data_IF_759301766193
#
_entry.id   IF_759301766193
#
_cell.length_a   1.000
_cell.length_b   1.000
_cell.length_c   1.000
_cell.angle_alpha   90.00
_cell.angle_beta   90.00
_cell.angle_gamma   90.00
#
_symmetry.space_group_name_H-M   'P 1'
#
loop_
_entity.id
_entity.type
_entity.pdbx_description
1 polymer ?
#
# COMPACT_ATOMS: atom_id res chain seq x y z
N UNK A 1 1.73 -68.23 -53.79
CA UNK A 1 0.13 -67.82 -53.02
C UNK A 1 -0.39 -68.08 -51.71
N UNK A 2 -0.18 -67.53 -50.56
CA UNK A 2 -0.66 -67.72 -49.50
C UNK A 2 -1.70 -66.72 -49.42
N UNK A 3 -2.96 -67.53 -48.26
CA UNK A 3 -3.96 -66.61 -48.10
C UNK A 3 -3.77 -65.93 -46.89
N UNK A 4 -4.18 -64.59 -46.80
CA UNK A 4 -4.30 -64.10 -46.05
C UNK A 4 -5.75 -64.22 -45.19
N UNK A 5 -6.01 -64.17 -43.61
CA UNK A 5 -7.19 -64.48 -42.64
C UNK A 5 -7.87 -63.19 -42.17
N UNK A 6 -9.16 -62.95 -42.16
CA UNK A 6 -9.71 -61.54 -41.54
C UNK A 6 -10.21 -62.54 -40.01
N UNK A 7 -9.61 -61.80 -38.89
CA UNK A 7 -10.42 -61.90 -37.81
C UNK A 7 -9.91 -61.02 -36.18
N UNK A 8 -10.77 -60.68 -35.92
CA UNK A 8 -10.70 -59.97 -34.59
C UNK A 8 -10.68 -58.38 -34.22
N UNK A 9 -12.04 -57.48 -34.58
CA UNK A 9 -11.55 -56.25 -34.12
C UNK A 9 -12.97 -56.05 -33.43
N UNK A 10 -13.83 -56.98 -32.65
CA UNK A 10 -14.98 -56.38 -32.08
C UNK A 10 -15.30 -56.66 -30.71
N UNK A 11 -14.24 -56.29 -30.19
CA UNK A 11 -14.47 -56.64 -28.65
C UNK A 11 -14.06 -55.41 -27.34
N UNK A 12 -13.86 -54.51 -27.92
CA UNK A 12 -13.28 -53.28 -26.75
C UNK A 12 -14.26 -51.93 -26.85
N UNK A 13 -15.52 -52.13 -26.92
CA UNK A 13 -16.30 -51.22 -26.83
C UNK A 13 -17.60 -50.96 -25.87
N UNK A 14 -17.52 -51.85 -24.86
CA UNK A 14 -18.49 -51.70 -23.62
C UNK A 14 -17.96 -51.59 -22.37
N UNK A 15 -16.33 -50.92 -22.48
CA UNK A 15 -16.14 -50.39 -21.02
C UNK A 15 -16.04 -48.75 -20.75
N UNK A 16 -16.38 -48.10 -21.68
CA UNK A 16 -16.88 -46.75 -21.42
C UNK A 16 -17.68 -46.00 -20.45
N UNK A 17 -18.90 -46.59 -20.88
CA UNK A 17 -19.93 -46.19 -20.37
C UNK A 17 -19.79 -45.95 -18.41
N UNK A 18 -19.72 -46.79 -18.46
CA UNK A 18 -19.11 -47.08 -16.86
C UNK A 18 -18.10 -46.15 -16.14
N UNK A 19 -17.04 -45.62 -16.67
CA UNK A 19 -16.12 -44.84 -16.16
C UNK A 19 -16.88 -43.63 -15.93
N UNK A 20 -16.97 -43.11 -17.00
CA UNK A 20 -17.63 -41.93 -17.11
C UNK A 20 -19.44 -41.80 -16.09
N UNK A 21 -19.79 -42.83 -15.43
CA UNK A 21 -20.77 -42.99 -15.00
C UNK A 21 -20.28 -42.84 -13.41
N UNK A 22 -19.41 -43.56 -12.84
CA UNK A 22 -18.44 -42.98 -11.31
C UNK A 22 -17.64 -42.23 -11.54
N UNK A 23 -17.64 -41.35 -12.35
CA UNK A 23 -16.47 -39.79 -12.01
C UNK A 23 -18.38 -38.53 -11.99
N UNK A 24 -19.31 -39.20 -12.89
CA UNK A 24 -20.50 -38.05 -12.11
C UNK A 24 -21.34 -38.42 -10.93
N UNK A 25 -20.93 -39.73 -10.27
CA UNK A 25 -21.11 -39.71 -9.09
C UNK A 25 -20.54 -39.50 -7.72
N UNK A 26 -19.37 -38.99 -8.03
CA UNK A 26 -18.11 -39.00 -6.80
C UNK A 26 -18.12 -37.23 -6.69
N UNK A 27 -19.02 -36.74 -7.11
CA UNK A 27 -18.73 -35.17 -7.39
C UNK A 27 -19.69 -34.43 -6.20
N UNK A 28 -19.98 -35.17 -5.20
CA UNK A 28 -22.01 -34.47 -4.49
C UNK A 28 -21.10 -34.10 -3.21
N UNK A 29 -19.35 -33.93 -2.61
CA UNK A 29 -18.97 -33.38 -1.41
C UNK A 29 -17.90 -32.86 -1.18
N UNK A 30 -17.08 -32.05 -2.12
CA UNK A 30 -15.87 -31.96 -2.27
C UNK A 30 -16.10 -30.49 -1.54
N UNK A 31 -15.12 -30.17 -0.65
CA UNK A 31 -14.78 -28.98 -0.19
C UNK A 31 -14.07 -28.14 -0.81
N UNK A 32 -15.03 -26.64 -1.26
CA UNK A 32 -14.44 -25.13 -2.02
C UNK A 32 -12.72 -25.17 -1.81
N UNK A 33 -12.50 -25.13 -2.93
CA UNK A 33 -10.73 -24.69 -3.66
C UNK A 33 -10.67 -23.56 -2.47
N UNK A 34 -10.22 -23.24 -1.55
CA UNK A 34 -9.59 -21.73 -0.95
C UNK A 34 -8.37 -21.54 -1.40
N UNK A 35 -7.14 -22.02 -2.32
CA UNK A 35 -6.28 -21.89 -3.14
C UNK A 35 -5.98 -20.71 -3.37
N UNK A 36 -6.54 -19.80 -3.99
CA UNK A 36 -6.78 -18.51 -4.52
C UNK A 36 -7.17 -17.45 -3.34
N UNK A 37 -7.86 -17.56 -2.43
CA UNK A 37 -8.01 -16.50 -1.04
C UNK A 37 -6.75 -17.18 -0.36
N UNK A 38 -5.87 -17.91 0.11
CA UNK A 38 -5.03 -18.16 0.65
C UNK A 38 -3.82 -17.36 -0.13
N UNK A 39 -3.23 -17.62 -1.57
CA UNK A 39 -2.95 -16.73 -2.33
C UNK A 39 -2.97 -15.45 -2.05
N UNK A 40 -4.07 -14.96 -1.99
CA UNK A 40 -4.62 -13.57 -2.08
C UNK A 40 -3.91 -12.73 -0.31
N UNK A 41 -4.19 -13.55 0.40
CA UNK A 41 -3.67 -13.39 1.46
C UNK A 41 -2.43 -13.45 1.83
N UNK A 42 -1.43 -14.50 1.92
CA UNK A 42 0.31 -14.33 1.13
C UNK A 42 0.64 -13.04 0.42
N UNK A 43 0.01 -12.84 -0.39
CA UNK A 43 0.24 -11.60 -1.15
C UNK A 43 -0.02 -10.41 -0.39
N UNK A 44 -1.14 -10.55 -0.10
CA UNK A 44 -1.16 -9.15 1.34
C UNK A 44 -0.34 -8.73 2.32
N UNK A 45 -0.17 -9.98 2.73
CA UNK A 45 1.13 -10.02 4.22
C UNK A 45 2.05 -9.60 3.38
N UNK A 46 2.65 -9.63 2.01
CA UNK A 46 4.14 -9.23 2.04
C UNK A 46 3.72 -7.71 1.73
N UNK A 47 3.47 -7.38 0.99
CA UNK A 47 2.90 -6.43 0.25
C UNK A 47 2.51 -5.04 1.82
N UNK A 48 1.79 -5.36 2.46
CA UNK A 48 1.79 -4.79 3.82
C UNK A 48 3.15 -3.99 4.45
N UNK A 49 3.78 -5.16 5.05
CA UNK A 49 4.99 -5.13 5.37
C UNK A 49 5.99 -4.53 4.70
N UNK A 50 6.19 -4.88 3.52
CA UNK A 50 7.29 -4.06 2.66
C UNK A 50 7.38 -2.21 2.17
N UNK A 51 5.40 -2.39 2.86
CA UNK A 51 4.75 -1.06 2.47
C UNK A 51 5.19 -0.05 3.22
N UNK A 52 5.12 -0.63 4.89
CA UNK A 52 5.43 0.18 5.77
C UNK A 52 7.12 0.65 6.31
N UNK A 53 7.66 -0.85 5.74
CA UNK A 53 9.57 -0.62 5.66
C UNK A 53 9.58 0.67 4.66
N UNK A 54 9.06 0.21 3.16
CA UNK A 54 9.40 2.00 2.69
C UNK A 54 8.97 3.20 2.98
N UNK A 55 7.65 3.30 3.67
CA UNK A 55 7.10 4.41 4.02
C UNK A 55 7.90 4.79 5.51
N UNK A 56 8.01 3.95 5.95
CA UNK A 56 9.12 4.49 7.35
C UNK A 56 10.55 4.91 6.82
N UNK A 57 11.43 4.51 5.49
CA UNK A 57 12.77 4.60 5.53
C UNK A 57 12.57 6.02 4.58
N UNK A 58 11.01 6.36 4.12
CA UNK A 58 11.23 7.70 3.66
C UNK A 58 10.95 8.66 4.50
N UNK A 59 10.19 8.69 5.75
CA UNK A 59 9.75 9.37 6.80
C UNK A 59 11.34 9.82 7.51
N UNK A 60 12.17 8.75 7.74
CA UNK A 60 13.37 8.37 8.29
C UNK A 60 14.07 9.76 7.56
N UNK A 61 14.06 9.51 6.18
CA UNK A 61 15.06 10.51 5.25
C UNK A 61 14.92 11.84 5.06
N UNK A 62 12.94 12.00 5.03
CA UNK A 62 13.06 13.15 5.06
C UNK A 62 13.15 14.08 6.79
N UNK A 63 12.74 13.37 7.75
CA UNK A 63 13.41 13.45 8.84
C UNK A 63 15.12 14.48 9.37
N UNK A 64 15.21 13.65 8.80
CA UNK A 64 17.02 13.55 8.89
C UNK A 64 17.88 14.97 7.79
N UNK A 65 17.20 14.84 6.93
CA UNK A 65 16.94 16.01 5.90
C UNK A 65 16.90 17.47 6.60
N UNK A 66 15.31 17.53 7.30
CA UNK A 66 15.01 18.23 7.86
C UNK A 66 15.66 18.84 9.18
N UNK A 67 16.29 17.90 9.80
CA UNK A 67 17.01 17.65 11.08
C UNK A 67 18.55 18.46 10.95
N UNK A 68 19.13 18.85 9.71
CA UNK A 68 19.83 19.37 8.88
C UNK A 68 19.98 20.73 9.01
N UNK A 69 18.81 21.36 9.01
CA UNK A 69 18.30 22.73 8.73
C UNK A 69 18.20 23.49 9.70
N UNK A 70 18.59 24.66 10.42
CA UNK A 70 18.35 25.61 11.02
C UNK A 70 16.73 25.96 10.98
N UNK A 71 15.59 25.43 12.24
CA UNK A 71 14.63 26.05 12.15
C UNK A 71 13.40 25.32 11.70
N UNK A 72 13.79 23.66 11.57
CA UNK A 72 12.89 22.79 11.34
C UNK A 72 13.05 21.63 12.29
N UNK A 73 13.43 21.89 13.55
CA UNK A 73 13.71 20.67 14.69
C UNK A 73 12.68 20.12 15.15
N UNK A 74 11.69 20.77 14.95
CA UNK A 74 10.18 20.01 15.22
C UNK A 74 9.50 19.83 14.27
N UNK A 75 9.49 19.99 12.86
CA UNK A 75 9.23 19.34 11.73
C UNK A 75 10.10 18.18 11.49
N UNK A 76 11.30 18.00 11.67
CA UNK A 76 12.04 16.56 11.68
C UNK A 76 11.44 15.91 12.56
N UNK A 77 11.39 16.67 14.39
CA UNK A 77 11.25 15.37 15.37
C UNK A 77 8.99 14.28 15.06
N UNK A 78 8.75 15.20 13.65
CA UNK A 78 7.37 14.57 13.72
C UNK A 78 7.74 14.09 12.93
N UNK A 79 8.36 13.83 11.68
CA UNK A 79 8.60 13.12 10.85
C UNK A 79 9.08 11.67 11.27
N UNK A 80 10.73 11.90 12.22
CA UNK A 80 11.38 10.81 13.12
C UNK A 80 10.21 9.76 13.99
N UNK A 81 8.47 10.61 14.35
CA UNK A 81 8.49 10.11 15.38
C UNK A 81 6.70 9.31 14.22
N UNK A 82 6.62 9.85 13.10
CA UNK A 82 6.19 9.23 12.25
C UNK A 82 6.76 7.91 11.87
N UNK A 83 7.93 8.35 11.52
CA UNK A 83 8.86 6.96 10.93
C UNK A 83 9.36 5.94 12.00
N UNK A 84 8.98 6.19 13.33
CA UNK A 84 8.81 5.47 14.75
C UNK A 84 7.81 4.77 14.48
N UNK A 85 6.97 5.44 14.20
CA UNK A 85 5.27 4.59 14.97
C UNK A 85 5.39 4.16 13.03
N UNK A 86 5.32 4.18 11.78
CA UNK A 86 5.65 3.26 10.85
C UNK A 86 6.63 2.10 11.29
N UNK A 87 7.43 2.41 11.56
CA UNK A 87 8.23 0.66 12.10
C UNK A 87 7.50 -0.54 13.03
N UNK A 88 7.35 0.71 13.87
CA UNK A 88 6.45 -0.47 15.25
C UNK A 88 5.29 -1.52 14.54
N UNK A 89 4.47 -0.28 13.85
CA UNK A 89 2.78 -0.50 12.87
C UNK A 89 3.76 -1.87 12.11
N UNK A 90 4.69 -1.60 11.33
CA UNK A 90 5.16 -2.06 10.40
C UNK A 90 5.70 -3.47 11.01
N UNK A 91 6.20 -3.89 12.04
CA UNK A 91 6.22 -4.44 13.22
C UNK A 91 4.95 -5.69 13.54
N UNK A 92 4.41 -4.69 14.26
CA UNK A 92 3.17 -5.20 14.29
C UNK A 92 2.21 -5.71 13.59
N UNK A 93 1.91 -5.52 12.46
CA UNK A 93 0.85 -5.73 11.48
C UNK A 93 1.73 -6.80 10.60
N UNK A 94 2.96 -6.79 10.56
CA UNK A 94 3.81 -7.91 9.85
C UNK A 94 3.39 -9.12 10.34
N UNK A 95 3.46 -9.51 12.08
CA UNK A 95 3.09 -10.88 12.72
C UNK A 95 1.77 -11.03 12.56
N UNK A 96 0.76 -10.08 12.61
CA UNK A 96 -0.77 -9.99 12.46
C UNK A 96 -1.12 -10.75 10.80
N UNK A 97 -0.15 -10.18 9.87
CA UNK A 97 -0.68 -10.44 8.37
C UNK A 97 0.09 -12.22 8.19
N UNK A 98 0.98 -11.72 8.80
CA UNK A 98 1.54 -13.79 8.82
C UNK A 98 0.86 -14.49 9.02
N UNK A 99 0.13 -13.92 10.52
CA UNK A 99 -0.86 -15.08 11.29
C UNK A 99 -1.91 -15.51 10.35
N UNK A 100 -2.59 -13.86 9.65
CA UNK A 100 -3.21 -14.15 8.47
C UNK A 100 -3.19 -15.19 7.38
N UNK A 101 -2.15 -14.96 7.43
CA UNK A 101 -0.96 -16.24 5.72
C UNK A 101 -1.39 -17.44 6.47
N UNK A 102 -1.17 -17.42 7.42
CA UNK A 102 -1.21 -18.96 8.13
C UNK A 102 -2.24 -19.66 8.80
N UNK A 103 -3.13 -18.81 8.68
CA UNK A 103 -4.76 -19.57 9.06
C UNK A 103 -5.08 -19.36 7.83
N UNK A 104 -4.78 -19.00 6.50
CA UNK A 104 -5.21 -18.87 5.09
C UNK A 104 -4.42 -20.40 4.58
N UNK A 105 -3.42 -20.29 4.94
CA UNK A 105 -2.99 -21.82 4.59
C UNK A 105 -3.00 -22.62 5.65
N UNK A 106 -3.56 -22.54 6.91
CA UNK A 106 -4.17 -24.17 7.31
C UNK A 106 -5.90 -24.44 6.36
N UNK A 107 -6.44 -23.20 6.59
CA UNK A 107 -8.07 -23.41 5.42
C UNK A 107 -7.47 -24.03 3.84
N UNK A 108 -6.72 -23.60 3.28
CA UNK A 108 -6.26 -24.15 1.75
C UNK A 108 -5.71 -25.29 2.06
N UNK A 109 -4.87 -25.76 3.03
CA UNK A 109 -4.06 -27.27 3.27
C UNK A 109 -5.75 -28.46 3.69
N UNK A 110 -5.94 -27.92 4.63
CA UNK A 110 -7.89 -28.29 5.20
C UNK A 110 -8.61 -29.31 3.98
N UNK A 111 -8.74 -27.84 2.74
CA UNK A 111 -9.94 -27.85 1.30
C UNK A 111 -9.50 -28.91 0.85
N UNK A 112 -7.80 -29.25 0.81
CA UNK A 112 -7.33 -30.65 0.43
C UNK A 112 -7.80 -31.49 1.06
N UNK A 113 -7.25 -31.73 1.97
CA UNK A 113 -7.20 -32.42 2.73
C UNK A 113 -8.43 -33.42 2.78
N UNK A 114 -8.99 -34.98 2.19
CA UNK A 114 -9.98 -35.08 1.95
C UNK A 114 -10.85 -35.66 3.74
N UNK A 115 -12.60 -35.25 3.12
CA UNK A 115 -13.35 -34.85 4.35
C UNK A 115 -13.34 -35.53 6.05
N UNK A 116 -12.29 -36.40 6.16
CA UNK A 116 -12.66 -37.14 7.07
C UNK A 116 -11.29 -37.26 8.81
N UNK A 117 -10.17 -36.15 8.31
CA UNK A 117 -9.03 -35.80 9.19
C UNK A 117 -9.64 -34.97 10.72
N UNK A 118 -9.69 -35.22 11.52
CA UNK A 118 -9.73 -34.71 13.02
C UNK A 118 -8.79 -34.01 12.91
N UNK A 119 -7.16 -34.30 12.33
CA UNK A 119 -6.20 -33.53 12.10
C UNK A 119 -6.74 -31.83 11.81
N UNK A 120 -7.63 -31.85 10.75
CA UNK A 120 -8.20 -30.67 9.66
C UNK A 120 -8.44 -29.74 10.67
N UNK A 121 -9.67 -29.89 11.76
CA UNK A 121 -9.83 -29.02 12.56
C UNK A 121 -9.26 -28.46 13.70
N UNK A 122 -8.32 -29.52 14.09
CA UNK A 122 -6.75 -28.96 15.15
C UNK A 122 -6.27 -28.11 14.40
N UNK A 123 -6.09 -28.25 12.92
CA UNK A 123 -5.10 -27.01 12.31
C UNK A 123 -5.87 -25.96 11.95
N UNK A 124 -7.09 -25.84 12.68
CA UNK A 124 -8.16 -24.34 12.00
C UNK A 124 -8.13 -23.99 13.52
N UNK A 125 -8.04 -24.69 14.38
CA UNK A 125 -8.35 -24.46 15.93
C UNK A 125 -7.00 -23.62 15.97
N UNK A 126 -5.78 -24.30 16.03
CA UNK A 126 -4.22 -24.01 16.06
C UNK A 126 -3.96 -22.40 15.36
N UNK A 127 -4.65 -22.51 13.95
CA UNK A 127 -4.12 -20.55 13.19
C UNK A 127 -4.98 -19.59 13.79
N UNK A 128 -6.29 -19.96 13.98
CA UNK A 128 -7.13 -19.10 14.98
C UNK A 128 -6.52 -18.76 16.18
N UNK A 129 -6.50 -19.60 17.19
CA UNK A 129 -5.22 -19.45 18.58
C UNK A 129 -3.73 -18.50 17.86
N UNK A 130 -3.23 -18.92 16.52
CA UNK A 130 -2.09 -18.20 16.03
C UNK A 130 -2.43 -16.96 15.65
N UNK A 131 -3.10 -16.60 15.14
CA UNK A 131 -3.75 -15.30 14.76
C UNK A 131 -4.13 -14.24 15.78
N UNK A 132 -4.93 -14.96 16.92
CA UNK A 132 -5.54 -14.24 18.12
C UNK A 132 -4.27 -14.11 18.80
N UNK A 133 -2.86 -15.09 18.97
CA UNK A 133 -1.68 -14.70 20.00
C UNK A 133 -1.13 -13.46 19.03
N UNK A 134 -0.84 -13.51 17.65
CA UNK A 134 0.01 -12.49 17.12
C UNK A 134 -0.93 -10.99 17.38
N UNK A 135 -2.35 -10.79 17.50
CA UNK A 135 -3.06 -9.67 17.43
C UNK A 135 -2.50 -9.14 19.34
N UNK A 136 -2.24 -9.96 20.42
CA UNK A 136 -2.11 -9.76 21.17
C UNK A 136 -0.91 -9.29 21.89
N UNK A 137 0.28 -9.76 20.71
CA UNK A 137 1.50 -9.49 20.63
C UNK A 137 1.93 -8.16 19.82
N UNK A 138 1.16 -8.14 18.83
CA UNK A 138 0.87 -6.56 18.35
C UNK A 138 0.61 -5.53 19.24
N UNK A 139 0.22 -5.64 20.27
CA UNK A 139 -0.34 -4.57 21.47
C UNK A 139 -1.31 -3.56 20.83
N UNK A 140 -2.29 -4.19 19.77
CA UNK A 140 -3.44 -3.52 19.23
C UNK A 140 -4.42 -2.78 20.38
N UNK A 141 -4.16 -1.38 20.55
CA UNK A 141 -4.28 -1.07 22.07
C UNK A 141 -5.52 -1.15 22.51
N UNK A 142 -5.14 -1.51 23.90
CA UNK A 142 -6.17 -2.31 24.72
C UNK A 142 -6.87 -2.68 24.66
N UNK A 143 -7.00 -4.06 23.84
CA UNK A 143 -7.96 -4.88 23.16
C UNK A 143 -8.00 -6.21 24.02
N UNK A 144 -5.97 -6.10 24.00
CA UNK A 144 -5.18 -7.73 24.86
C UNK A 144 -6.01 -8.67 25.41
N UNK A 145 -6.89 -7.57 26.59
CA UNK A 145 -7.46 -8.70 27.37
C UNK A 145 -8.73 -9.34 27.73
N UNK A 146 -9.33 -8.67 26.87
CA UNK A 146 -10.65 -8.45 26.05
C UNK A 146 -10.67 -9.90 25.18
N UNK A 147 -9.91 -9.62 24.21
CA UNK A 147 -9.37 -10.91 23.37
C UNK A 147 -8.91 -12.41 23.70
N UNK A 148 -8.22 -12.25 24.65
CA UNK A 148 -8.26 -13.32 25.79
C UNK A 148 -8.80 -14.54 25.64
N UNK A 149 -10.32 -13.65 26.32
CA UNK A 149 -11.13 -14.62 27.48
C UNK A 149 -12.39 -15.07 25.79
N UNK A 150 -11.80 -14.39 24.88
CA UNK A 150 -12.55 -14.52 23.66
C UNK A 150 -11.99 -15.66 23.31
N UNK A 151 -10.56 -15.84 23.12
CA UNK A 151 -10.08 -16.89 22.46
C UNK A 151 -10.18 -18.08 22.79
N UNK A 152 -9.86 -18.63 24.37
CA UNK A 152 -10.51 -19.19 25.36
C UNK A 152 -11.48 -20.14 24.93
N UNK A 153 -12.35 -19.43 24.66
CA UNK A 153 -13.93 -19.95 24.56
C UNK A 153 -14.45 -20.22 23.05
N UNK A 154 -13.80 -19.49 21.89
CA UNK A 154 -14.04 -19.59 20.54
C UNK A 154 -13.56 -20.82 20.17
N UNK A 155 -12.29 -21.13 20.55
CA UNK A 155 -11.26 -21.86 20.14
C UNK A 155 -11.65 -23.35 20.29
N UNK A 156 -12.63 -23.50 22.06
CA UNK A 156 -13.09 -24.73 22.37
C UNK A 156 -14.10 -25.18 21.22
N UNK A 157 -14.86 -23.69 20.55
CA UNK A 157 -16.19 -24.10 20.07
C UNK A 157 -15.65 -24.15 18.24
N UNK A 158 -14.44 -24.43 17.86
CA UNK A 158 -14.14 -24.48 17.19
C UNK A 158 -13.72 -26.07 16.34
N UNK A 159 -12.69 -26.21 17.66
CA UNK A 159 -12.46 -27.93 17.87
C UNK A 159 -13.84 -28.63 17.82
N UNK A 160 -14.61 -28.45 18.45
CA UNK A 160 -15.89 -29.05 18.08
C UNK A 160 -16.59 -29.37 17.15
N UNK A 161 -16.71 -28.24 16.19
CA UNK A 161 -17.06 -28.56 14.64
C UNK A 161 -16.51 -29.67 14.16
N UNK A 162 -17.75 -30.54 13.74
CA UNK A 162 -17.11 -31.66 12.95
C UNK A 162 -16.72 -31.48 10.96
N UNK A 163 -17.10 -30.18 10.53
CA UNK A 163 -17.07 -29.92 9.45
C UNK A 163 -16.78 -28.67 9.07
N UNK A 164 -16.18 -28.38 7.38
CA UNK A 164 -15.30 -26.96 7.49
C UNK A 164 -16.18 -25.95 7.35
N UNK A 165 -17.85 -25.98 6.98
CA UNK A 165 -18.16 -24.99 6.82
C UNK A 165 -18.26 -24.56 7.98
N UNK A 166 -19.18 -25.42 8.95
CA UNK A 166 -19.01 -24.89 10.88
C UNK A 166 -18.23 -23.88 11.43
N UNK A 167 -16.74 -24.97 10.99
CA UNK A 167 -15.23 -24.69 11.57
C UNK A 167 -15.29 -22.95 10.85
N UNK A 168 -15.31 -22.42 10.12
CA UNK A 168 -15.25 -21.11 9.31
C UNK A 168 -16.47 -20.32 9.66
N UNK A 169 -17.68 -20.56 9.89
CA UNK A 169 -18.63 -20.06 10.65
C UNK A 169 -18.24 -19.64 11.68
N UNK A 170 -17.63 -20.82 12.58
CA UNK A 170 -17.60 -20.59 13.98
C UNK A 170 -16.18 -19.48 14.42
N UNK A 171 -15.19 -19.54 13.13
CA UNK A 171 -14.04 -18.72 13.47
C UNK A 171 -14.49 -17.16 12.91
N UNK A 172 -15.73 -17.06 11.97
CA UNK A 172 -16.08 -15.55 11.33
C UNK A 172 -15.91 -14.31 12.81
N UNK A 173 -17.02 -14.71 13.40
CA UNK A 173 -16.91 -13.59 14.68
C UNK A 173 -15.37 -12.97 15.20
N UNK A 174 -14.49 -13.60 15.24
CA UNK A 174 -12.91 -13.57 15.60
C UNK A 174 -12.44 -13.24 14.48
N UNK A 175 -12.80 -13.78 13.46
CA UNK A 175 -11.71 -13.07 11.88
C UNK A 175 -12.36 -11.58 12.20
N UNK A 176 -13.76 -11.20 12.00
CA UNK A 176 -14.38 -9.82 11.94
C UNK A 176 -13.77 -9.03 13.21
N UNK A 177 -13.84 -9.71 13.71
CA UNK A 177 -12.85 -8.56 15.89
C UNK A 177 -11.55 -8.31 15.41
N UNK A 178 -10.99 -9.25 14.90
CA UNK A 178 -9.10 -8.60 14.32
C UNK A 178 -9.13 -7.85 13.51
N UNK A 179 -10.15 -8.43 12.29
CA UNK A 179 -9.67 -7.17 11.16
C UNK A 179 -10.50 -6.32 11.65
N UNK A 180 -11.49 -5.65 12.46
CA UNK A 180 -11.87 -4.63 12.89
C UNK A 180 -10.91 -3.19 13.87
N UNK A 181 -10.45 -4.26 14.87
CA UNK A 181 -9.20 -3.55 15.45
C UNK A 181 -7.93 -3.36 14.81
N UNK A 182 -7.71 -4.02 13.61
CA UNK A 182 -6.68 -3.72 12.41
C UNK A 182 -6.93 -2.43 11.55
N UNK A 183 -8.06 -2.38 11.59
CA UNK A 183 -9.20 -0.97 10.78
C UNK A 183 -8.63 0.41 11.95
N UNK A 184 -8.73 0.00 13.58
CA UNK A 184 -9.12 1.07 14.38
C UNK A 184 -7.33 1.41 14.31
N UNK A 185 -6.19 0.58 14.52
CA UNK A 185 -5.21 0.93 14.41
C UNK A 185 -4.56 1.48 13.31
N UNK A 186 -5.01 1.03 12.29
CA UNK A 186 -4.25 2.04 11.11
C UNK A 186 -5.42 2.79 10.59
N UNK A 187 -6.47 3.44 11.29
CA UNK A 187 -6.69 4.69 11.32
C UNK A 187 -5.96 5.37 12.59
N UNK A 188 -5.93 5.51 13.67
CA UNK A 188 -5.29 5.83 14.36
C UNK A 188 -3.77 6.39 14.04
N UNK A 189 -2.96 5.03 13.33
CA UNK A 189 -1.83 5.68 12.42
C UNK A 189 -2.17 6.72 11.49
N UNK A 190 -3.11 6.42 10.53
CA UNK A 190 -3.50 7.67 9.95
C UNK A 190 -3.95 8.85 10.46
N UNK A 191 -4.23 8.93 11.17
CA UNK A 191 -3.79 10.26 12.59
C UNK A 191 -2.88 10.62 12.96
N UNK A 192 -2.08 10.11 13.21
CA UNK A 192 -0.29 10.12 13.26
C UNK A 192 0.43 10.43 12.58
N UNK A 193 -0.11 10.13 10.94
CA UNK A 193 0.70 10.64 9.89
C UNK A 193 -0.07 11.89 9.44
N UNK A 194 -1.23 12.38 9.68
CA UNK A 194 -1.82 13.58 9.78
C UNK A 194 -0.97 14.97 10.42
N UNK A 195 -0.38 14.42 11.12
CA UNK A 195 0.56 15.66 11.72
C UNK A 195 1.73 15.87 10.90
N UNK A 196 2.11 15.18 10.13
CA UNK A 196 3.10 15.70 9.03
C UNK A 196 2.67 16.65 7.78
N UNK A 197 1.85 17.50 7.61
CA UNK A 197 1.40 18.39 6.64
C UNK A 197 2.54 19.13 6.09
N UNK A 198 1.95 19.33 4.55
CA UNK A 198 2.90 20.52 4.06
C UNK A 198 2.53 21.60 4.56
N UNK A 199 1.43 22.03 5.30
CA UNK A 199 1.06 23.78 5.46
C UNK A 199 2.35 23.75 6.76
N UNK A 200 2.17 22.86 7.86
CA UNK A 200 3.21 23.49 8.96
C UNK A 200 4.98 23.46 8.12
N UNK A 201 5.03 22.59 7.31
CA UNK A 201 6.50 22.39 6.78
C UNK A 201 6.76 23.81 5.69
N UNK A 202 5.98 24.13 4.99
CA UNK A 202 6.24 25.16 4.41
C UNK A 202 6.08 26.90 5.08
N UNK A 203 5.63 26.38 6.09
CA UNK A 203 5.21 27.47 6.71
C UNK A 203 6.24 27.86 7.96
N UNK A 204 6.62 26.53 8.52
CA UNK A 204 8.46 26.78 8.88
C UNK A 204 9.22 27.72 7.99
N UNK A 205 9.20 26.52 6.58
CA UNK A 205 10.40 27.57 5.77
C UNK A 205 10.57 28.85 5.32
N UNK A 206 8.62 28.95 4.69
CA UNK A 206 8.76 30.60 4.42
C UNK A 206 9.17 31.30 5.82
N UNK A 207 9.18 31.06 6.91
CA UNK A 207 9.10 31.86 8.00
C UNK A 207 10.86 32.14 8.40
N UNK A 208 11.60 30.83 7.97
CA UNK A 208 13.25 30.40 8.64
C UNK A 208 14.11 31.19 7.16
N UNK A 209 13.11 31.10 6.03
CA UNK A 209 13.99 31.61 4.80
C UNK A 209 13.44 32.97 4.38
N UNK A 210 12.68 34.15 5.04
CA UNK A 210 12.00 34.65 4.42
C UNK A 210 12.36 35.70 3.40
N UNK A 211 13.65 36.11 4.30
CA UNK A 211 14.07 37.16 3.01
C UNK A 211 15.40 36.75 2.22
N UNK A 212 15.70 35.44 2.54
CA UNK A 212 16.00 34.58 0.60
C UNK A 212 14.71 34.70 0.08
N UNK A 213 13.74 34.27 0.11
CA UNK A 213 12.61 33.72 -0.48
C UNK A 213 12.40 35.00 -1.15
N UNK A 214 12.20 36.80 -0.10
CA UNK A 214 11.96 37.79 -0.61
C UNK A 214 12.67 38.28 -1.80
N UNK A 215 14.27 37.98 -1.12
CA UNK A 215 14.94 38.38 -2.22
C UNK A 215 14.63 37.49 -3.39
N UNK A 216 14.84 36.62 -3.58
CA UNK A 216 14.83 35.59 -5.07
C UNK A 216 13.34 36.13 -5.50
N UNK A 217 12.27 36.56 -4.57
CA UNK A 217 11.26 36.95 -5.52
C UNK A 217 11.24 38.42 -6.32
N UNK A 218 11.79 39.25 -5.68
CA UNK A 218 12.53 40.35 -6.38
C UNK A 218 13.13 40.60 -7.38
N UNK A 219 14.18 39.54 -7.57
CA UNK A 219 15.09 39.01 -8.68
C UNK A 219 14.14 38.48 -9.90
N UNK A 220 13.43 37.59 -9.51
CA UNK A 220 12.62 37.62 -10.65
C UNK A 220 11.13 38.38 -11.15
N UNK A 221 11.05 39.23 -9.98
CA UNK A 221 9.82 40.35 -10.83
C UNK A 221 11.08 40.88 -11.36
N UNK A 222 12.19 41.57 -10.84
CA UNK A 222 12.83 42.48 -12.05
C UNK A 222 13.21 42.12 -12.51
N UNK A 223 13.80 40.67 -13.40
CA UNK A 223 14.15 40.15 -14.45
C UNK A 223 12.75 40.11 -15.45
N UNK A 224 11.67 40.25 -14.81
CA UNK A 224 10.38 40.17 -15.85
C UNK A 224 10.29 41.65 -16.47
N UNK A 225 10.62 42.96 -15.30
CA UNK A 225 10.47 43.70 -15.86
C UNK A 225 11.70 44.22 -17.06
N UNK A 226 12.85 43.76 -16.70
CA UNK A 226 13.94 43.96 -17.62
C UNK A 226 14.21 43.50 -18.76
N UNK A 227 12.99 41.79 -18.99
CA UNK A 227 12.81 41.07 -20.40
C UNK A 227 12.12 42.28 -21.13
N UNK A 228 10.70 42.63 -20.18
CA UNK A 228 9.77 43.68 -21.10
C UNK A 228 10.57 44.72 -21.54
N UNK A 229 11.61 45.47 -21.12
CA UNK A 229 11.81 46.68 -21.19
C UNK A 229 13.15 46.30 -22.85
N UNK A 230 13.80 45.51 -22.30
CA UNK A 230 14.33 44.93 -23.92
C UNK A 230 13.69 44.58 -25.12
N UNK A 231 12.74 43.56 -24.78
CA UNK A 231 11.66 43.36 -25.72
C UNK A 231 10.72 44.87 -26.65
N UNK A 232 10.57 45.95 -26.10
CA UNK A 232 9.81 46.85 -26.61
C UNK A 232 10.85 48.11 -26.81
N UNK A 233 12.35 47.55 -26.91
CA UNK A 233 13.72 48.35 -27.35
C UNK A 233 13.72 47.89 -29.00
N UNK A 234 13.26 46.84 -28.61
CA UNK A 234 13.42 45.74 -30.06
C UNK A 234 12.42 45.66 -31.11
N UNK A 235 11.46 45.97 -30.68
CA UNK A 235 10.47 46.36 -31.78
C UNK A 235 10.52 47.03 -32.76
N UNK A 236 10.79 47.06 -33.95
CA UNK A 236 11.18 48.00 -35.25
C UNK A 236 10.09 48.99 -35.47
N UNK A 237 10.35 50.33 -34.98
CA UNK A 237 9.19 51.46 -35.06
C UNK A 237 9.14 51.17 -37.38
N UNK A 238 8.25 50.01 -37.78
CA UNK A 238 7.90 50.52 -38.56
C UNK A 238 7.59 51.56 -39.29
N UNK A 239 7.76 52.40 -39.53
CA UNK A 239 7.93 53.88 -40.09
C UNK A 239 8.72 54.20 -41.07
N UNK A 240 8.34 54.22 -42.16
CA UNK A 240 9.38 54.47 -43.36
C UNK A 240 9.45 56.32 -42.96
N UNK A 241 11.10 56.87 -42.52
CA UNK A 241 11.46 58.15 -42.36
C UNK A 241 12.04 58.48 -41.06
N UNK A 242 11.05 57.21 -40.04
CA UNK A 242 11.49 57.76 -38.37
C UNK A 242 12.96 58.05 -38.44
N UNK A 243 13.90 58.77 -37.70
CA UNK A 243 15.17 58.89 -37.55
C UNK A 243 15.57 57.51 -36.74
N UNK A 244 15.96 56.69 -37.40
CA UNK A 244 16.97 55.63 -35.92
C UNK A 244 17.56 55.36 -35.13
N UNK A 245 16.82 55.41 -33.64
CA UNK A 245 17.51 55.61 -32.68
C UNK A 245 18.60 55.58 -32.54
N UNK A 246 19.35 56.44 -32.61
CA UNK A 246 21.13 56.70 -32.58
C UNK A 246 21.51 55.57 -31.29
N UNK A 247 22.62 54.94 -31.85
CA UNK A 247 22.80 53.42 -31.12
C UNK A 247 23.87 54.17 -29.72
N UNK A 248 23.42 55.54 -29.63
CA UNK A 248 23.47 55.81 -28.25
C UNK A 248 22.55 55.47 -26.87
N UNK A 249 21.52 54.78 -27.33
CA UNK A 249 20.62 54.29 -26.22
C UNK A 249 21.26 52.86 -25.82
N UNK A 250 22.10 52.32 -26.17
CA UNK A 250 22.96 51.41 -25.50
C UNK A 250 23.64 51.62 -24.74
N UNK A 251 22.75 52.58 -23.79
CA UNK A 251 23.51 52.50 -22.35
C UNK A 251 23.88 51.14 -22.29
N UNK A 252 25.03 50.64 -21.36
CA UNK A 252 25.47 49.37 -20.57
C UNK A 252 24.51 49.34 -19.96
N UNK A 253 23.32 50.16 -19.24
CA UNK A 253 22.58 49.92 -18.17
C UNK A 253 21.74 48.87 -18.32
N UNK A 254 20.58 48.44 -19.30
CA UNK A 254 19.43 47.53 -19.34
C UNK A 254 20.21 45.96 -19.53
N UNK A 255 21.41 46.17 -20.10
CA UNK A 255 21.90 44.64 -20.84
C UNK A 255 22.54 44.15 -19.73
N UNK A 256 24.04 45.10 -19.23
CA UNK A 256 24.25 44.38 -17.75
C UNK A 256 23.93 44.44 -16.69
N UNK A 257 22.55 45.23 -16.60
CA UNK A 257 21.75 44.78 -15.24
C UNK A 257 21.03 43.47 -15.74
N UNK A 258 20.69 43.06 -16.68
CA UNK A 258 19.97 41.75 -16.80
C UNK A 258 20.70 40.70 -16.52
N UNK A 259 21.75 40.61 -17.32
CA UNK A 259 23.17 39.85 -16.73
C UNK A 259 23.88 39.37 -15.44
N UNK A 260 23.33 40.77 -14.74
CA UNK A 260 23.48 40.74 -12.83
C UNK A 260 22.53 39.57 -12.55
N UNK A 261 21.49 40.49 -12.77
CA UNK A 261 20.13 39.95 -12.36
C UNK A 261 20.09 38.45 -12.42
N UNK A 262 20.07 37.82 -13.57
CA UNK A 262 20.74 36.40 -14.11
C UNK A 262 21.10 35.60 -13.18
N UNK A 263 22.67 36.30 -13.16
CA UNK A 263 23.98 35.75 -12.35
C UNK A 263 23.29 35.63 -10.92
N UNK A 264 22.83 36.81 -10.26
CA UNK A 264 21.90 36.70 -8.95
C UNK A 264 20.89 35.70 -8.54
N UNK A 265 19.86 35.77 -10.05
CA UNK A 265 18.79 34.51 -9.77
C UNK A 265 19.48 33.19 -9.78
N UNK A 266 20.60 32.68 -10.74
CA UNK A 266 21.63 31.87 -10.80
C UNK A 266 21.57 31.01 -9.33
N UNK A 267 22.18 32.21 -8.65
CA UNK A 267 22.83 31.92 -8.15
C UNK A 267 21.54 31.52 -6.41
N UNK A 268 20.42 32.28 -6.38
CA UNK A 268 19.04 32.32 -5.70
C UNK A 268 18.80 30.95 -5.86
N UNK A 269 18.55 30.58 -7.59
CA UNK A 269 18.37 28.89 -8.00
C UNK A 269 18.74 27.96 -7.27
N UNK A 270 20.30 27.62 -7.22
CA UNK A 270 21.15 27.33 -6.76
C UNK A 270 21.02 26.28 -5.24
N UNK A 271 20.17 27.19 -4.26
CA UNK A 271 19.96 26.95 -3.27
C UNK A 271 18.17 26.84 -3.18
N UNK A 272 17.47 26.81 -3.73
CA UNK A 272 16.11 27.00 -3.49
C UNK A 272 15.73 26.39 -4.32
N UNK A 273 16.13 25.79 -5.82
CA UNK A 273 15.20 24.51 -6.48
C UNK A 273 15.89 23.24 -5.88
N UNK A 274 16.69 22.94 -5.25
CA UNK A 274 16.78 21.41 -4.56
C UNK A 274 16.12 21.61 -3.40
N UNK A 275 15.67 22.72 -2.85
CA UNK A 275 14.64 22.35 -1.66
C UNK A 275 13.49 22.18 -2.19
N UNK A 276 12.96 23.18 -3.14
CA UNK A 276 11.79 22.89 -3.53
C UNK A 276 11.44 21.46 -3.86
N UNK A 277 12.21 20.83 -4.52
CA UNK A 277 12.28 19.79 -5.07
C UNK A 277 12.46 18.20 -3.94
N UNK A 278 13.01 18.71 -2.76
CA UNK A 278 13.09 18.01 -1.74
C UNK A 278 11.63 17.85 -0.82
N UNK A 279 11.37 19.61 -0.57
CA UNK A 279 9.58 19.68 -0.47
C UNK A 279 8.73 18.51 -0.94
N UNK A 280 8.78 18.90 -2.40
CA UNK A 280 7.56 18.04 -3.43
C UNK A 280 8.15 16.54 -2.83
N UNK A 281 9.41 15.82 -3.24
CA UNK A 281 9.40 14.78 -2.99
C UNK A 281 8.89 14.01 -1.45
N UNK A 282 9.15 15.07 0.00
CA UNK A 282 8.42 14.76 0.99
C UNK A 282 6.73 14.52 0.74
N UNK A 283 6.57 15.28 0.29
CA UNK A 283 4.98 15.11 -0.17
C UNK A 283 4.18 14.37 -0.72
N UNK A 284 4.85 13.80 -2.00
CA UNK A 284 4.37 12.84 -2.63
C UNK A 284 4.40 11.52 -2.32
N UNK A 285 5.82 11.55 -1.31
CA UNK A 285 5.88 10.22 -0.22
C UNK A 285 5.10 10.25 0.59
N UNK A 286 5.07 11.20 1.32
CA UNK A 286 3.58 11.50 2.18
C UNK A 286 2.37 10.97 1.97
N UNK A 287 1.75 11.44 0.40
CA UNK A 287 0.57 10.88 0.14
C UNK A 287 0.80 9.71 -0.09
N UNK A 288 1.84 9.31 -0.86
CA UNK A 288 1.89 7.89 -1.01
C UNK A 288 1.83 6.70 -0.04
N UNK A 289 2.53 7.06 1.57
CA UNK A 289 2.11 6.86 2.59
C UNK A 289 0.72 6.78 2.94
N UNK A 290 0.10 7.93 2.96
CA UNK A 290 -1.48 8.00 3.62
C UNK A 290 -2.34 7.02 2.70
N UNK A 291 -1.86 6.48 1.08
CA UNK A 291 -2.50 6.02 0.12
C UNK A 291 -2.37 4.31 0.33
N UNK A 292 -1.31 4.39 1.47
CA UNK A 292 -1.07 2.82 1.50
C UNK A 292 -1.32 2.21 2.74
N UNK A 293 -1.93 3.13 3.88
CA UNK A 293 -2.42 3.05 5.05
C UNK A 293 -3.92 2.46 4.93
N UNK A 294 -4.74 3.79 3.72
CA UNK A 294 -5.92 3.43 3.35
C UNK A 294 -6.05 2.25 2.92
N UNK A 295 -5.38 2.32 2.26
CA UNK A 295 -5.56 0.74 0.84
C UNK A 295 -4.98 -0.56 2.09
N UNK A 296 -4.26 -0.30 2.98
CA UNK A 296 -4.52 -1.42 4.07
C UNK A 296 -5.44 -1.42 4.45
N UNK A 297 -6.01 -0.38 5.20
CA UNK A 297 -7.60 -0.71 6.08
C UNK A 297 -8.56 -1.14 5.13
N UNK A 298 -8.83 -1.22 3.69
CA UNK A 298 -9.49 -1.99 2.82
C UNK A 298 -9.10 -3.41 2.56
N UNK A 299 -8.11 -3.10 2.62
CA UNK A 299 -7.45 -4.60 2.53
C UNK A 299 -7.70 -5.47 3.47
N UNK A 300 -8.04 -5.29 4.97
CA UNK A 300 -8.55 -5.62 6.25
C UNK A 300 -9.67 -5.83 5.91
N UNK A 301 -10.25 -4.66 5.44
CA UNK A 301 -12.03 -4.70 5.24
C UNK A 301 -12.35 -5.91 4.27
N UNK A 302 -11.89 -6.02 3.19
CA UNK A 302 -12.09 -6.93 1.82
C UNK A 302 -11.61 -8.43 2.42
N UNK A 303 -10.69 -8.42 3.30
CA UNK A 303 -10.44 -9.74 3.97
C UNK A 303 -11.49 -10.00 4.78
N UNK A 304 -12.01 -9.35 6.24
CA UNK A 304 -13.00 -9.64 6.23
C UNK A 304 -14.41 -10.01 6.04
N UNK A 305 -14.63 -9.04 4.56
CA UNK A 305 -15.78 -9.71 3.59
C UNK A 305 -15.54 -10.95 3.16
N UNK A 306 -14.71 -11.35 2.72
CA UNK A 306 -14.07 -12.27 1.63
C UNK A 306 -14.02 -13.46 2.51
N UNK A 307 -13.69 -13.52 3.76
CA UNK A 307 -13.80 -14.41 4.73
C UNK A 307 -15.20 -15.13 5.30
N UNK A 308 -16.11 -13.77 5.81
CA UNK A 308 -17.71 -14.43 5.59
C UNK A 308 -18.11 -15.10 4.28
N UNK A 309 -17.86 -14.79 3.09
CA UNK A 309 -18.16 -15.09 2.27
C UNK A 309 -17.74 -17.19 2.24
N UNK A 310 -16.71 -17.66 2.65
CA UNK A 310 -16.04 -18.16 2.86
C UNK A 310 -17.34 -19.41 3.31
N UNK A 311 -17.83 -19.22 4.54
CA UNK A 311 -18.68 -20.03 5.32
C UNK A 311 -19.83 -20.22 4.20
N UNK A 312 -20.28 -19.78 3.50
CA UNK A 312 -21.94 -19.34 3.00
C UNK A 312 -21.36 -20.67 1.32
N UNK A 313 -19.89 -19.87 0.76
CA UNK A 313 -19.39 -21.01 -0.27
C UNK A 313 -19.22 -22.23 -0.13
N UNK A 314 -19.11 -22.49 1.31
CA UNK A 314 -18.99 -23.92 1.91
C UNK A 314 -19.92 -24.78 1.82
N UNK A 315 -20.90 -24.27 2.12
CA UNK A 315 -22.38 -24.24 2.71
C UNK A 315 -23.09 -25.01 1.13
N UNK A 316 -22.81 -23.56 0.25
CA UNK A 316 -23.56 -23.52 -0.84
C UNK A 316 -22.81 -24.41 -2.50
N UNK A 317 -21.51 -25.01 -1.61
CA UNK A 317 -20.53 -25.73 -2.70
C UNK A 317 -19.94 -25.36 -3.52
N UNK A 318 -19.95 -23.89 -3.63
CA UNK A 318 -19.42 -22.59 -4.72
C UNK A 318 -17.73 -22.32 -4.37
N UNK A 319 -17.11 -21.42 -5.31
CA UNK A 319 -16.09 -21.21 -5.16
C UNK A 319 -16.14 -19.88 -4.22
N UNK A 320 -15.47 -19.16 -3.29
CA UNK A 320 -15.54 -18.26 -2.82
C UNK A 320 -14.93 -17.06 -3.41
N UNK A 321 -15.98 -15.59 -3.75
CA UNK A 321 -15.63 -14.65 -4.18
C UNK A 321 -14.13 -13.95 -3.62
N UNK A 322 -13.19 -14.15 -4.37
CA UNK A 322 -11.83 -13.72 -3.99
C UNK A 322 -11.11 -12.19 -4.54
N UNK A 323 -12.33 -11.58 -5.95
CA UNK A 323 -12.08 -11.14 -6.83
C UNK A 323 -11.61 -9.50 -6.27
N UNK A 324 -12.47 -9.16 -5.51
CA UNK A 324 -12.29 -8.13 -4.49
C UNK A 324 -11.04 -7.81 -3.37
N UNK A 325 -10.71 -8.73 -3.08
CA UNK A 325 -9.35 -9.41 -2.34
C UNK A 325 -8.13 -9.02 -2.99
N UNK A 326 -7.91 -9.94 -3.94
CA UNK A 326 -7.03 -9.66 -5.02
C UNK A 326 -6.92 -8.35 -5.75
N UNK A 327 -7.70 -7.29 -6.28
CA UNK A 327 -7.79 -6.11 -6.80
C UNK A 327 -7.52 -5.12 -5.25
N UNK A 328 -7.17 -5.27 -4.34
CA UNK A 328 -7.39 -4.48 -2.98
C UNK A 328 -5.76 -4.84 -3.18
N UNK A 329 -5.02 -6.29 -2.91
CA UNK A 329 -3.56 -6.62 -2.94
C UNK A 329 -2.69 -6.03 -4.14
N UNK A 330 -3.40 -6.36 -5.25
CA UNK A 330 -2.50 -5.49 -6.40
C UNK A 330 -2.26 -4.32 -6.43
N UNK A 331 -3.79 -3.04 -6.09
CA UNK A 331 -3.25 -2.10 -5.71
C UNK A 331 -2.22 -1.43 -4.76
N UNK A 332 -2.37 -2.53 -3.50
CA UNK A 332 -1.48 -2.10 -2.69
C UNK A 332 0.14 -2.32 -3.09
N UNK A 333 0.37 -3.68 -4.02
CA UNK A 333 1.60 -3.66 -4.70
C UNK A 333 2.10 -2.38 -5.10
N UNK A 334 1.43 -1.99 -6.09
CA UNK A 334 1.70 -1.09 -7.27
C UNK A 334 2.20 0.62 -6.04
N UNK A 335 1.28 0.35 -4.87
CA UNK A 335 1.52 2.02 -4.12
C UNK A 335 3.05 1.52 -3.17
N UNK A 336 3.10 0.12 -2.87
CA UNK A 336 4.55 -0.31 -2.28
C UNK A 336 5.94 0.17 -3.41
N UNK A 337 5.59 -0.55 -4.57
CA UNK A 337 6.67 -0.13 -5.55
C UNK A 337 7.05 0.97 -6.30
N UNK A 338 5.66 2.05 -5.64
CA UNK A 338 5.77 3.65 -6.01
C UNK A 338 6.71 4.38 -4.95
N UNK A 339 6.82 3.64 -3.88
CA UNK A 339 7.54 4.02 -2.70
C UNK A 339 8.98 3.82 -2.48
N UNK A 340 8.99 2.76 -3.24
CA UNK A 340 10.21 1.90 -3.61
C UNK A 340 11.21 2.99 -4.43
N UNK A 341 10.26 3.34 -5.35
CA UNK A 341 11.28 4.10 -6.68
C UNK A 341 11.31 5.49 -5.59
N UNK A 342 11.12 6.22 -4.52
CA UNK A 342 11.08 7.18 -4.48
C UNK A 342 12.47 7.20 -3.21
N UNK A 343 13.09 6.06 -3.04
CA UNK A 343 14.50 5.92 -2.29
C UNK A 343 15.45 5.68 -3.45
#
# INVERSE_FOLDING_TARGET
MPSMPLAHHWRSLCALPALCAALLLGGCQTIPDVSGWNLATQALAGSVVGGFEAAAAVHQDIGQRLDSQSGFKEQAKGYQDAAAALTRGGEAYGLLFAAMADYSASLAAVSKASANSSATVDAVAGSVNQLLGAVGVAGLAGAGFELGKLVASEAIKIKAARDFAEAVDRADPTVARVADLLVSDLDDLAKTLSGTKREPIMAAYNLAERDRLDYRRALVARLAVLQADVGSQVQPAALPGAPRPTAALAEKGPAEELQRVERLLQAADSWYLPLQAAIDRAQKSRAGTAALVAQARKAALAWKASHASLATAAREKRLPDTAHLLSVVTRLRELVADLKKEN
#
